data_IF_983069858284
#
_entry.id   IF_983069858284
#
_cell.length_a   1.000
_cell.length_b   1.000
_cell.length_c   1.000
_cell.angle_alpha   90.00
_cell.angle_beta   90.00
_cell.angle_gamma   90.00
#
_symmetry.space_group_name_H-M   'P 1'
#
loop_
_entity.id
_entity.type
_entity.pdbx_description
1 polymer ?
#
# COMPACT_ATOMS: atom_id res chain seq x y z
N UNK A 1 -7.09 -23.90 9.41
CA UNK A 1 -6.32 -23.44 9.38
C UNK A 1 -6.48 -21.68 10.08
N UNK A 2 -5.57 -21.08 11.32
CA UNK A 2 -6.37 -19.60 11.21
C UNK A 2 -5.82 -18.61 10.28
N UNK A 3 -6.41 -17.90 9.68
CA UNK A 3 -6.54 -16.88 8.41
C UNK A 3 -5.17 -15.93 8.67
N UNK A 4 -4.32 -15.03 7.73
CA UNK A 4 -3.55 -14.60 8.00
C UNK A 4 -4.21 -12.75 7.68
N UNK A 5 -4.19 -12.24 8.79
CA UNK A 5 -4.40 -11.09 8.64
C UNK A 5 -3.40 -10.21 8.11
N UNK A 6 -3.58 -9.39 7.28
CA UNK A 6 -2.15 -8.18 6.81
C UNK A 6 -2.85 -6.77 7.14
N UNK A 7 -1.69 -5.62 7.22
CA UNK A 7 -2.37 -4.42 7.49
C UNK A 7 -1.03 -3.77 7.84
N UNK A 8 -0.92 -2.11 7.72
CA UNK A 8 0.44 -1.27 8.09
C UNK A 8 0.52 -1.61 9.16
N UNK A 9 1.83 -1.68 9.51
CA UNK A 9 2.32 -1.14 11.01
C UNK A 9 2.22 -0.02 11.65
N UNK A 10 2.18 -0.16 12.42
CA UNK A 10 2.00 1.30 13.99
C UNK A 10 3.13 1.08 14.52
N UNK A 11 3.94 2.42 15.09
CA UNK A 11 4.51 2.78 16.63
C UNK A 11 4.90 1.54 17.55
N UNK A 12 3.70 1.42 17.89
CA UNK A 12 3.55 -0.46 18.88
C UNK A 12 3.70 -1.47 18.22
N UNK A 13 3.96 -1.74 16.80
CA UNK A 13 4.52 -3.13 16.38
C UNK A 13 6.29 -2.68 16.17
N UNK A 14 6.70 -1.78 16.20
CA UNK A 14 8.36 -1.51 16.09
C UNK A 14 9.62 -2.70 17.38
N UNK A 15 8.65 -2.72 18.38
CA UNK A 15 9.33 -3.87 19.56
C UNK A 15 9.63 -5.05 18.56
N UNK A 16 8.37 -5.75 18.06
CA UNK A 16 8.30 -7.12 17.32
C UNK A 16 8.60 -7.26 16.14
N UNK A 17 8.96 -5.91 15.40
CA UNK A 17 9.35 -5.90 13.77
C UNK A 17 11.03 -6.14 14.07
N UNK A 18 11.36 -5.36 14.79
CA UNK A 18 13.01 -5.07 14.95
C UNK A 18 13.49 -7.03 15.55
N UNK A 19 12.58 -7.38 16.51
CA UNK A 19 12.96 -8.83 16.90
C UNK A 19 12.47 -9.93 16.17
N UNK A 20 12.00 -9.85 15.13
CA UNK A 20 11.54 -10.56 13.82
C UNK A 20 12.96 -10.27 12.69
N UNK A 21 13.36 -9.35 12.51
CA UNK A 21 14.43 -8.72 11.88
C UNK A 21 15.93 -9.27 12.06
N UNK A 22 16.09 -8.89 13.73
CA UNK A 22 17.35 -8.99 14.17
C UNK A 22 17.21 -10.96 14.64
N UNK A 23 16.16 -11.88 14.84
CA UNK A 23 15.78 -13.29 14.03
C UNK A 23 15.93 -13.50 13.14
N UNK A 24 16.13 -12.90 12.37
CA UNK A 24 16.37 -13.47 10.90
C UNK A 24 17.66 -13.12 10.31
N UNK A 25 18.03 -12.26 11.09
CA UNK A 25 20.10 -11.88 10.59
C UNK A 25 19.69 -10.71 9.36
N UNK A 26 18.84 -9.67 9.43
CA UNK A 26 18.37 -8.80 9.11
C UNK A 26 18.65 -7.39 9.76
N UNK A 27 19.33 -6.42 8.97
CA UNK A 27 19.56 -5.23 9.16
C UNK A 27 18.26 -4.54 10.29
N UNK A 28 18.31 -3.88 11.23
CA UNK A 28 16.61 -3.12 11.50
C UNK A 28 16.98 -1.59 12.01
N UNK A 29 18.10 -1.03 11.40
CA UNK A 29 18.46 0.29 11.46
C UNK A 29 17.47 0.59 10.35
N UNK A 30 16.64 2.23 10.89
CA UNK A 30 15.79 3.05 10.07
C UNK A 30 14.74 2.30 9.60
N UNK A 31 14.18 1.29 10.33
CA UNK A 31 12.88 0.82 10.39
C UNK A 31 11.54 1.50 10.89
N UNK A 32 12.25 2.09 11.77
CA UNK A 32 10.58 3.53 12.59
C UNK A 32 10.77 4.47 11.25
N UNK A 33 11.76 5.15 11.16
CA UNK A 33 11.50 6.08 9.54
C UNK A 33 10.30 5.50 8.18
N UNK A 34 10.20 3.97 8.40
CA UNK A 34 9.28 3.38 7.44
C UNK A 34 8.34 2.99 7.53
N UNK A 35 7.72 3.12 8.80
CA UNK A 35 6.68 2.65 9.35
C UNK A 35 5.21 2.67 8.60
N UNK A 36 5.49 3.54 8.42
CA UNK A 36 4.20 4.04 6.97
C UNK A 36 4.24 2.90 5.68
N UNK A 37 4.88 2.46 5.54
CA UNK A 37 5.67 1.88 4.58
C UNK A 37 5.69 0.26 4.62
N UNK A 38 5.74 -0.19 6.28
CA UNK A 38 5.67 -1.43 6.22
C UNK A 38 4.07 -2.10 6.15
N UNK A 39 4.51 -3.52 5.46
CA UNK A 39 3.19 -4.24 5.96
C UNK A 39 3.60 -5.63 6.73
N UNK A 40 2.80 -6.00 8.00
CA UNK A 40 2.98 -6.81 8.39
C UNK A 40 1.77 -8.31 8.09
N UNK A 41 2.00 -8.90 8.24
CA UNK A 41 0.85 -10.32 8.01
C UNK A 41 1.38 -11.25 9.57
N UNK A 42 0.03 -10.76 10.42
CA UNK A 42 -0.20 -11.63 11.65
C UNK A 42 -1.09 -12.96 11.51
N UNK A 43 -1.04 -13.68 12.33
CA UNK A 43 -1.88 -15.28 12.36
C UNK A 43 -1.52 -14.89 14.22
N UNK A 44 -3.38 -15.19 14.49
CA UNK A 44 -3.64 -15.15 16.07
C UNK A 44 -3.19 -13.97 16.60
N UNK A 45 -3.04 -12.72 16.28
CA UNK A 45 -2.56 -11.27 16.70
C UNK A 45 -0.68 -11.59 16.63
N UNK A 46 -0.06 -12.55 16.74
CA UNK A 46 0.99 -12.88 16.49
C UNK A 46 1.62 -12.20 14.79
N UNK A 47 2.77 -11.34 14.87
CA UNK A 47 3.88 -11.22 13.86
C UNK A 47 4.25 -12.31 13.16
N UNK A 48 3.89 -13.01 12.47
CA UNK A 48 4.04 -13.67 11.58
C UNK A 48 5.21 -13.46 10.43
N UNK A 49 4.94 -12.46 9.45
CA UNK A 49 6.13 -11.97 8.46
C UNK A 49 5.77 -10.58 8.53
N UNK A 50 7.03 -9.66 7.93
CA UNK A 50 6.81 -8.41 7.53
C UNK A 50 7.56 -7.93 6.19
N UNK A 51 7.44 -6.99 5.82
CA UNK A 51 7.80 -6.38 4.37
C UNK A 51 7.81 -4.77 4.72
N UNK A 52 9.05 -4.04 3.85
CA UNK A 52 9.38 -2.72 4.64
C UNK A 52 9.74 -1.93 2.68
N UNK A 53 8.94 -0.73 2.75
CA UNK A 53 9.42 0.05 1.29
C UNK A 53 10.09 1.23 1.79
N UNK A 54 10.66 1.87 1.10
CA UNK A 54 11.50 2.91 1.34
C UNK A 54 11.48 3.68 -0.12
N UNK A 55 10.58 4.72 -0.05
CA UNK A 55 9.98 4.92 -1.66
C UNK A 55 11.42 6.33 -1.94
N UNK A 56 11.67 6.32 -3.31
CA UNK A 56 12.64 7.12 -3.92
C UNK A 56 12.03 7.94 -5.21
N UNK A 57 10.95 8.20 -5.02
CA UNK A 57 10.12 8.96 -6.00
C UNK A 57 9.55 7.95 -7.09
N UNK A 58 9.39 7.82 -8.60
CA UNK A 58 9.40 6.30 -9.21
C UNK A 58 10.03 5.35 -8.90
N UNK A 59 10.78 5.20 -7.90
CA UNK A 59 11.61 4.16 -7.80
C UNK A 59 11.38 3.89 -6.06
N UNK A 60 11.86 2.67 -5.77
CA UNK A 60 11.87 2.42 -4.23
C UNK A 60 12.37 1.32 -3.80
N UNK A 61 13.16 1.23 -2.96
CA UNK A 61 14.07 -0.10 -2.42
C UNK A 61 12.79 -0.87 -1.34
N UNK A 62 12.92 -2.20 -1.84
CA UNK A 62 12.13 -2.95 -1.20
C UNK A 62 13.03 -3.72 -0.29
N UNK A 63 12.75 -4.09 1.26
CA UNK A 63 13.86 -4.27 2.19
C UNK A 63 12.93 -4.84 3.57
N UNK A 64 13.58 -5.58 4.85
CA UNK A 64 13.30 -6.29 5.32
C UNK A 64 11.97 -7.11 5.39
N UNK A 65 12.27 -7.67 4.73
CA UNK A 65 11.23 -9.13 3.96
C UNK A 65 11.73 -10.46 5.01
N UNK A 66 11.18 -10.31 5.93
CA UNK A 66 11.24 -11.33 7.46
C UNK A 66 9.54 -12.48 7.21
N UNK A 67 10.32 -13.33 7.46
CA UNK A 67 9.05 -14.40 7.79
C UNK A 67 9.45 -15.47 8.89
N UNK A 68 8.79 -15.13 10.28
CA UNK A 68 8.88 -16.10 11.15
C UNK A 68 9.32 -17.55 10.11
N UNK A 69 9.79 -17.87 11.60
CA UNK A 69 10.47 -19.84 11.11
C UNK A 69 9.36 -21.09 11.10
N UNK A 70 8.23 -20.53 11.90
CA UNK A 70 7.09 -21.06 12.21
C UNK A 70 6.49 -21.31 10.73
N UNK A 71 6.34 -20.32 10.21
CA UNK A 71 5.76 -19.73 9.46
C UNK A 71 6.16 -19.77 7.85
N UNK A 72 7.20 -20.16 7.96
CA UNK A 72 8.02 -20.39 6.05
C UNK A 72 6.84 -21.60 5.67
N UNK A 73 7.12 -21.35 4.24
CA UNK A 73 6.66 -22.53 3.69
C UNK A 73 4.97 -22.39 3.30
N UNK A 74 4.22 -21.37 3.93
CA UNK A 74 3.36 -20.83 3.92
C UNK A 74 3.26 -20.09 2.73
N UNK A 75 3.34 -19.51 2.15
CA UNK A 75 3.38 -18.28 1.11
C UNK A 75 3.24 -16.99 1.16
N UNK A 76 3.56 -17.09 2.88
CA UNK A 76 3.61 -15.41 3.31
C UNK A 76 4.24 -14.55 2.82
N UNK A 77 5.50 -14.67 2.39
CA UNK A 77 6.59 -14.24 2.10
C UNK A 77 6.01 -13.36 0.76
N UNK A 78 5.83 -14.17 -0.57
CA UNK A 78 4.96 -14.28 -1.63
C UNK A 78 4.01 -13.35 -1.47
N UNK A 79 2.81 -13.85 -0.63
CA UNK A 79 1.65 -12.42 -0.24
C UNK A 79 2.11 -11.35 0.42
N UNK A 80 3.36 -10.85 0.97
CA UNK A 80 3.66 -9.99 1.33
C UNK A 80 4.35 -9.10 0.61
N UNK A 81 4.96 -9.58 -0.11
CA UNK A 81 5.85 -9.30 -1.76
C UNK A 81 4.25 -8.46 -2.47
N UNK A 82 3.34 -9.20 -2.80
CA UNK A 82 2.51 -8.89 -3.61
C UNK A 82 1.43 -7.51 -3.35
N UNK A 83 1.35 -7.79 -1.54
CA UNK A 83 0.60 -6.74 -0.89
C UNK A 83 1.18 -4.88 -1.27
N UNK A 84 2.96 -5.29 -0.80
CA UNK A 84 3.56 -4.32 -1.19
C UNK A 84 4.45 -3.65 -2.78
N UNK A 85 3.88 -4.47 -3.73
CA UNK A 85 3.97 -4.00 -5.14
C UNK A 85 2.48 -3.18 -5.27
N UNK A 86 1.46 -3.59 -4.50
CA UNK A 86 0.12 -2.99 -4.82
C UNK A 86 0.34 -1.47 -3.62
N UNK A 87 1.06 -1.84 -3.22
CA UNK A 87 1.21 -0.55 -2.20
C UNK A 87 2.20 0.41 -3.19
N UNK A 88 3.06 -0.09 -3.40
CA UNK A 88 4.40 0.85 -4.33
C UNK A 88 3.62 1.47 -5.18
N UNK A 89 2.45 0.68 -6.05
CA UNK A 89 1.88 1.14 -7.09
C UNK A 89 1.19 2.80 -6.53
N UNK A 90 0.38 2.28 -5.31
CA UNK A 90 -0.41 3.36 -4.76
C UNK A 90 0.79 4.75 -4.55
N UNK A 91 1.75 4.52 -4.32
CA UNK A 91 2.85 5.48 -4.20
C UNK A 91 3.45 6.17 -5.39
N UNK A 92 3.03 5.56 -6.64
CA UNK A 92 3.51 5.79 -8.05
C UNK A 92 5.03 5.18 -8.01
N UNK A 93 5.29 4.60 -7.69
CA UNK A 93 6.32 3.75 -7.53
C UNK A 93 6.24 2.50 -9.14
N UNK A 94 7.30 2.76 -10.53
CA UNK A 94 7.33 2.36 -11.36
C UNK A 94 8.41 1.08 -11.42
N UNK A 95 9.44 1.23 -10.33
CA UNK A 95 10.62 0.08 -10.41
C UNK A 95 10.84 -0.31 -8.92
N UNK A 96 10.95 -1.22 -8.58
CA UNK A 96 11.23 -1.64 -7.45
C UNK A 96 12.92 -2.24 -7.64
N UNK A 97 14.17 -2.22 -6.32
CA UNK A 97 15.06 -2.44 -5.96
C UNK A 97 15.20 -3.11 -4.82
N UNK A 98 16.03 -3.87 -4.71
CA UNK A 98 16.61 -4.80 -3.14
C UNK A 98 18.06 -5.14 -3.23
N UNK A 99 18.53 -5.28 -2.48
CA UNK A 99 19.88 -5.87 -2.50
C UNK A 99 19.50 -7.75 -1.56
N UNK A 100 20.10 -8.84 -1.63
CA UNK A 100 19.86 -9.83 -1.39
C UNK A 100 21.22 -10.34 -1.18
N UNK A 101 21.40 -11.70 -0.24
CA UNK A 101 22.72 -12.33 0.14
C UNK A 101 22.43 -13.80 -0.50
N UNK A 102 21.82 -14.02 0.01
CA UNK A 102 21.52 -15.41 -0.12
C UNK A 102 19.63 -15.52 -0.79
N UNK A 103 18.92 -15.22 -0.83
CA UNK A 103 17.49 -15.20 -1.93
C UNK A 103 17.12 -14.70 -3.31
N UNK A 104 18.23 -14.80 -3.71
CA UNK A 104 18.02 -14.57 -5.35
C UNK A 104 17.61 -15.11 -6.04
N UNK A 105 17.48 -16.50 -6.09
CA UNK A 105 16.68 -17.56 -6.43
C UNK A 105 14.94 -17.37 -6.16
N UNK A 106 14.77 -16.96 -5.24
CA UNK A 106 13.22 -16.44 -4.39
C UNK A 106 13.08 -15.34 -5.26
N UNK A 107 13.81 -14.58 -5.55
CA UNK A 107 13.14 -12.91 -6.32
C UNK A 107 13.13 -13.13 -7.37
N UNK A 108 14.06 -13.84 -8.36
CA UNK A 108 13.98 -14.46 -9.71
C UNK A 108 12.64 -14.90 -10.11
N UNK A 109 12.10 -15.75 -8.96
CA UNK A 109 10.65 -16.64 -9.26
C UNK A 109 9.39 -15.68 -9.06
N UNK A 110 9.53 -14.51 -8.15
CA UNK A 110 8.87 -12.88 -8.24
C UNK A 110 9.06 -12.03 -9.05
N UNK A 111 9.69 -12.12 -10.48
CA UNK A 111 9.91 -11.28 -11.57
C UNK A 111 11.03 -10.73 -11.39
N UNK A 112 11.58 -10.07 -9.97
CA UNK A 112 12.79 -9.70 -10.46
C UNK A 112 14.60 -9.87 -11.32
N UNK A 113 15.39 -9.19 -11.65
CA UNK A 113 16.41 -9.35 -12.31
C UNK A 113 17.10 -8.93 -12.01
N UNK A 114 18.31 -9.66 -11.87
CA UNK A 114 19.96 -9.00 -11.39
C UNK A 114 20.16 -7.90 -12.13
N UNK A 115 20.96 -6.81 -11.33
CA UNK A 115 21.52 -5.72 -11.97
C UNK A 115 23.11 -5.60 -11.48
N UNK A 116 24.02 -4.56 -12.51
CA UNK A 116 25.56 -4.37 -11.59
C UNK A 116 24.51 -3.03 -10.65
N UNK A 117 25.20 -2.97 -9.35
CA UNK A 117 25.05 -1.83 -8.39
C UNK A 117 25.17 -0.07 -8.80
N UNK A 118 25.81 0.17 -10.20
CA UNK A 118 26.11 0.94 -10.80
C UNK A 118 24.50 1.60 -11.65
N UNK A 119 23.90 0.69 -11.76
CA UNK A 119 22.75 0.96 -13.22
C UNK A 119 21.65 1.06 -11.74
N UNK A 120 21.19 0.71 -10.62
CA UNK A 120 20.50 1.36 -9.93
C UNK A 120 20.82 3.08 -10.06
N UNK A 121 19.12 3.71 -10.10
CA UNK A 121 19.48 5.44 -9.90
C UNK A 121 19.87 5.98 -8.41
N UNK A 122 20.82 7.22 -8.72
CA UNK A 122 21.29 7.85 -7.63
C UNK A 122 20.38 8.28 -6.55
N UNK A 123 19.34 8.31 -6.42
CA UNK A 123 18.58 8.43 -5.50
C UNK A 123 18.15 6.56 -4.46
N UNK A 124 18.56 5.56 -5.45
CA UNK A 124 18.36 4.54 -5.22
C UNK A 124 19.60 4.12 -4.23
N UNK A 125 20.98 4.56 -5.05
CA UNK A 125 22.45 4.53 -4.55
C UNK A 125 22.76 5.38 -2.93
N UNK A 126 21.65 6.17 -3.20
CA UNK A 126 21.72 7.36 -1.76
C UNK A 126 21.24 6.44 -0.27
N UNK A 127 20.42 5.86 -0.58
CA UNK A 127 19.47 5.18 0.34
C UNK A 127 20.61 4.58 1.34
N UNK A 128 20.43 4.28 2.65
CA UNK A 128 21.05 3.58 3.72
C UNK A 128 21.03 2.28 3.42
N UNK A 129 20.37 1.52 2.68
CA UNK A 129 20.49 0.35 2.82
C UNK A 129 21.92 -0.32 1.35
N UNK A 130 21.90 1.06 0.37
CA UNK A 130 23.04 0.64 -0.40
C UNK A 130 24.31 1.32 -0.02
N UNK A 131 23.72 2.67 0.94
CA UNK A 131 25.77 2.87 1.30
C UNK A 131 26.61 2.30 1.94
N UNK A 132 25.39 1.50 3.45
CA UNK A 132 25.98 0.88 4.48
C UNK A 132 25.54 -0.21 5.29
N UNK A 133 24.17 -0.54 5.10
CA UNK A 133 23.24 -1.62 5.86
C UNK A 133 23.81 -2.80 4.93
N UNK A 134 24.06 -2.95 3.76
CA UNK A 134 24.40 -4.20 2.76
C UNK A 134 25.53 -4.34 2.58
N UNK A 135 26.26 -5.45 2.59
CA UNK A 135 27.56 -5.82 1.94
C UNK A 135 27.84 -5.81 0.24
N UNK A 136 29.04 -5.30 0.36
CA UNK A 136 29.12 -5.27 -1.19
C UNK A 136 29.22 -6.31 -2.00
N UNK A 137 28.92 -7.47 -1.45
CA UNK A 137 28.66 -8.89 -2.02
C UNK A 137 27.55 -9.20 -2.17
N UNK A 138 26.68 -8.24 -1.76
CA UNK A 138 24.90 -8.67 -2.00
C UNK A 138 24.81 -8.17 -3.34
N UNK A 139 23.80 -9.34 -4.01
CA UNK A 139 23.09 -9.10 -5.20
C UNK A 139 22.26 -7.90 -5.61
N UNK A 140 22.34 -6.99 -6.07
CA UNK A 140 21.26 -6.27 -6.85
C UNK A 140 20.47 -6.30 -7.24
N UNK A 141 18.99 -6.30 -7.31
CA UNK A 141 18.06 -6.70 -8.22
C UNK A 141 17.12 -5.80 -8.37
N UNK A 142 16.32 -5.81 -9.59
CA UNK A 142 15.11 -4.52 -9.98
C UNK A 142 14.46 -5.17 -10.63
N UNK A 143 12.50 -4.64 -10.51
CA UNK A 143 11.65 -5.01 -11.43
C UNK A 143 11.06 -3.86 -11.65
N UNK A 144 10.26 -3.90 -12.70
CA UNK A 144 9.61 -2.95 -13.36
C UNK A 144 8.34 -3.88 -13.34
N UNK A 145 7.36 -2.81 -12.39
CA UNK A 145 6.29 -2.42 -12.21
C UNK A 145 5.13 -1.76 -13.05
N UNK A 146 5.48 -1.01 -13.87
CA UNK A 146 4.49 -0.33 -14.51
C UNK A 146 3.72 -0.73 -15.47
N UNK A 147 4.46 -1.83 -16.42
CA UNK A 147 3.67 -2.74 -17.34
C UNK A 147 2.87 -3.66 -17.43
N UNK A 148 3.12 -4.00 -15.80
CA UNK A 148 2.53 -5.59 -15.35
C UNK A 148 0.61 -5.15 -15.29
N UNK A 149 0.12 -6.38 -15.33
CA UNK A 149 -1.59 -6.60 -15.53
C UNK A 149 -1.29 -6.81 -13.99
N UNK A 150 -2.41 -6.16 -13.14
CA UNK A 150 -2.60 -6.26 -12.05
C UNK A 150 -4.45 -7.33 -12.06
N UNK A 151 -4.05 -8.72 -11.19
CA UNK A 151 -5.45 -9.08 -10.85
C UNK A 151 -5.73 -9.17 -9.51
N UNK A 152 -6.30 -8.46 -8.77
CA UNK A 152 -6.66 -7.99 -7.66
C UNK A 152 -7.39 -9.25 -6.88
N UNK A 153 -7.61 -9.99 -6.30
CA UNK A 153 -8.80 -10.28 -5.28
C UNK A 153 -8.67 -9.86 -4.36
N UNK A 154 -10.27 -10.31 -3.95
CA UNK A 154 -10.22 -9.85 -2.71
C UNK A 154 -9.40 -10.14 -1.15
N UNK A 155 -8.64 -10.26 -1.38
CA UNK A 155 -7.05 -10.07 -0.45
C UNK A 155 -6.09 -8.89 -0.67
N UNK A 156 -6.85 -7.42 -0.96
CA UNK A 156 -6.07 -6.78 -1.10
C UNK A 156 -5.83 -5.80 0.43
N UNK A 157 -4.79 -5.33 0.28
CA UNK A 157 -5.06 -4.24 1.39
C UNK A 157 -5.95 -3.39 1.82
N UNK A 158 -5.90 -3.37 3.14
CA UNK A 158 -6.90 -2.46 3.30
C UNK A 158 -6.20 -1.20 3.83
N UNK A 159 -6.37 -0.04 3.41
CA UNK A 159 -5.69 1.68 3.07
C UNK A 159 -6.64 2.36 4.67
N UNK A 160 -5.55 2.68 4.90
CA UNK A 160 -5.77 3.58 6.36
C UNK A 160 -7.05 4.93 6.26
N UNK A 161 -8.22 4.49 6.88
CA UNK A 161 -9.24 5.68 6.22
C UNK A 161 -9.11 6.73 7.16
N UNK A 162 -8.80 8.05 6.28
CA UNK A 162 -9.15 9.01 7.45
C UNK A 162 -10.35 9.60 8.20
N UNK A 163 -11.26 8.35 7.80
CA UNK A 163 -12.63 8.60 8.74
C UNK A 163 -12.75 8.10 9.58
N UNK A 164 -13.53 7.69 10.39
CA UNK A 164 -14.25 6.72 11.26
C UNK A 164 -15.09 6.01 10.79
N UNK A 165 -15.03 4.55 11.12
CA UNK A 165 -16.06 3.55 10.08
C UNK A 165 -15.70 3.45 8.61
N UNK A 166 -14.67 4.12 8.05
CA UNK A 166 -14.48 3.83 7.01
C UNK A 166 -13.48 2.68 6.39
N UNK A 167 -13.78 1.36 5.76
CA UNK A 167 -12.61 0.22 5.81
C UNK A 167 -12.64 0.71 3.82
N UNK A 168 -11.20 0.83 3.31
CA UNK A 168 -11.23 1.20 2.08
C UNK A 168 -10.17 0.28 1.19
N UNK A 169 -10.26 -0.28 -0.01
CA UNK A 169 -9.15 -0.74 -0.93
C UNK A 169 -9.02 -0.10 -2.01
N UNK A 170 -8.08 -0.50 -2.41
CA UNK A 170 -7.56 0.61 -3.45
C UNK A 170 -6.51 -0.18 -4.44
N UNK A 171 -6.87 -0.59 -6.07
CA UNK A 171 -5.69 -0.86 -7.24
C UNK A 171 -5.57 0.31 -8.12
N UNK A 172 -4.36 0.99 -8.30
CA UNK A 172 -3.62 1.58 -8.86
C UNK A 172 -3.07 1.52 -10.39
N UNK A 173 -3.30 2.07 -11.10
CA UNK A 173 -2.32 1.75 -12.46
C UNK A 173 -1.48 3.31 -12.52
N UNK A 174 -0.58 3.49 -13.58
CA UNK A 174 -0.02 5.31 -13.58
C UNK A 174 -0.83 6.16 -13.22
N UNK A 175 -2.10 6.14 -13.79
CA UNK A 175 -2.64 7.22 -13.80
C UNK A 175 -4.14 7.32 -13.89
N UNK A 176 -4.24 5.94 -13.42
CA UNK A 176 -6.10 5.81 -12.80
C UNK A 176 -6.19 4.73 -11.63
N UNK A 177 -6.80 4.94 -10.79
CA UNK A 177 -7.40 4.24 -9.38
C UNK A 177 -8.77 3.80 -9.60
N UNK A 178 -8.96 2.55 -9.01
CA UNK A 178 -10.37 2.25 -8.49
C UNK A 178 -9.80 1.94 -6.87
N UNK A 179 -11.00 2.52 -5.68
CA UNK A 179 -11.05 2.34 -4.91
C UNK A 179 -12.77 1.66 -4.62
N UNK A 180 -12.39 0.74 -3.98
CA UNK A 180 -13.77 -0.24 -3.34
C UNK A 180 -13.80 0.65 -1.89
N UNK A 181 -15.33 0.86 -1.27
CA UNK A 181 -14.96 1.26 0.22
C UNK A 181 -16.28 1.23 1.28
N UNK A 182 -16.41 0.54 2.37
CA UNK A 182 -17.31 0.65 2.87
C UNK A 182 -17.40 1.75 3.93
N UNK A 183 -18.61 2.29 4.28
CA UNK A 183 -18.53 3.13 5.36
C UNK A 183 -19.78 3.04 6.03
N UNK A 184 -19.26 3.20 7.44
CA UNK A 184 -20.77 2.95 8.19
C UNK A 184 -21.34 3.91 8.50
N UNK A 185 -22.82 3.75 9.21
CA UNK A 185 -23.57 4.84 9.10
C UNK A 185 -23.39 5.80 9.78
N UNK A 186 -24.08 6.93 9.91
CA UNK A 186 -23.68 8.26 10.43
C UNK A 186 -22.37 8.65 10.45
N UNK A 187 -21.02 8.10 9.33
CA UNK A 187 -19.57 8.85 8.99
C UNK A 187 -19.88 9.94 8.18
N UNK A 188 -19.25 10.79 8.10
CA UNK A 188 -18.98 12.10 7.32
C UNK A 188 -17.21 12.07 7.29
N UNK A 189 -17.04 12.74 5.87
CA UNK A 189 -16.44 13.34 5.22
C UNK A 189 -16.45 14.93 5.00
N UNK A 190 -15.42 15.40 5.81
CA UNK A 190 -15.60 17.30 5.67
C UNK A 190 -15.36 17.59 4.09
N UNK A 191 -15.89 18.66 4.17
CA UNK A 191 -15.36 19.89 2.92
C UNK A 191 -13.93 19.21 2.41
N UNK A 192 -13.73 18.63 1.41
CA UNK A 192 -12.57 18.48 0.72
C UNK A 192 -12.64 19.00 -0.52
N UNK A 193 -11.24 19.23 -1.10
CA UNK A 193 -10.86 18.88 -2.65
C UNK A 193 -9.97 18.39 -3.10
N UNK A 194 -9.63 17.78 -4.11
CA UNK A 194 -8.50 17.55 -5.01
C UNK A 194 -8.47 17.36 -6.33
N UNK A 195 -6.82 17.54 -7.09
CA UNK A 195 -6.83 17.30 -8.01
C UNK A 195 -7.63 16.11 -9.08
N UNK A 196 -7.47 15.26 -8.25
CA UNK A 196 -8.25 14.14 -9.06
C UNK A 196 -9.57 14.35 -9.26
N UNK A 197 -9.82 13.98 -10.61
CA UNK A 197 -11.51 14.09 -11.00
C UNK A 197 -11.73 12.27 -10.24
N UNK A 198 -13.39 12.24 -9.59
CA UNK A 198 -13.76 11.18 -9.19
C UNK A 198 -15.34 10.99 -9.43
N UNK A 199 -15.13 9.43 -10.25
CA UNK A 199 -16.75 9.29 -10.53
C UNK A 199 -16.93 8.32 -9.31
N UNK A 200 -18.29 8.32 -8.89
CA UNK A 200 -18.48 7.26 -7.70
C UNK A 200 -19.50 6.76 -7.67
N UNK A 201 -19.48 5.03 -8.14
CA UNK A 201 -21.15 4.75 -8.11
C UNK A 201 -21.42 3.78 -6.56
N UNK A 202 -22.66 4.19 -6.39
CA UNK A 202 -22.72 3.35 -4.87
C UNK A 202 -23.21 1.99 -5.17
N UNK A 203 -23.08 0.71 -4.75
CA UNK A 203 -23.66 -0.25 -5.02
C UNK A 203 -24.63 -0.94 -3.83
N UNK A 204 -24.47 -0.29 -2.77
CA UNK A 204 -25.34 -0.75 -1.60
C UNK A 204 -25.93 0.45 -0.30
N UNK A 205 -26.81 1.10 0.15
CA UNK A 205 -27.06 2.12 0.80
C UNK A 205 -27.53 3.39 -0.02
N UNK A 206 -27.46 4.52 0.58
CA UNK A 206 -27.32 5.48 0.32
C UNK A 206 -26.29 6.95 0.41
N UNK A 207 -25.57 7.39 -0.30
CA UNK A 207 -24.35 8.37 -0.12
C UNK A 207 -24.90 9.71 -0.56
N UNK A 208 -24.75 10.52 0.60
CA UNK A 208 -25.07 11.82 0.49
C UNK A 208 -23.79 12.27 -0.06
N UNK A 209 -24.23 13.92 -1.37
CA UNK A 209 -22.65 14.75 -1.38
C UNK A 209 -23.42 16.04 -1.08
N UNK A 210 -22.87 17.12 -0.90
CA UNK A 210 -22.69 18.20 -0.66
C UNK A 210 -21.98 18.69 -1.93
N UNK A 211 -22.29 19.19 -3.24
CA UNK A 211 -20.90 20.15 -4.28
C UNK A 211 -22.18 21.36 -4.67
N UNK A 212 -21.04 22.29 -4.18
CA UNK A 212 -21.56 23.25 -4.40
C UNK A 212 -22.85 24.17 -3.86
N UNK A 213 -23.13 23.43 -2.51
CA UNK A 213 -24.50 24.16 -2.15
C UNK A 213 -25.40 23.31 -2.34
N UNK A 214 -25.53 22.61 -3.37
CA UNK A 214 -26.90 21.57 -3.86
C UNK A 214 -26.43 19.72 -3.23
N UNK A 215 -26.91 19.31 -2.71
CA UNK A 215 -27.48 17.80 -2.07
C UNK A 215 -27.33 17.07 -2.47
N UNK A 216 -26.86 16.35 -3.07
CA UNK A 216 -27.41 14.77 -3.89
C UNK A 216 -27.42 13.91 -3.18
N UNK A 217 -28.45 12.85 -4.00
CA UNK A 217 -28.76 11.37 -2.79
C UNK A 217 -28.55 10.51 -3.73
N UNK A 218 -27.05 9.88 -3.65
CA UNK A 218 -26.64 8.83 -5.02
C UNK A 218 -27.11 7.39 -3.94
N UNK A 219 -27.82 7.03 -4.81
CA UNK A 219 -28.50 5.40 -4.78
C UNK A 219 -28.12 4.00 -5.38
N UNK A 220 -28.14 3.06 -4.88
CA UNK A 220 -27.74 1.49 -5.62
C UNK A 220 -27.66 1.83 -7.29
N UNK A 221 -26.61 1.31 -8.32
CA UNK A 221 -26.54 1.61 -9.46
C UNK A 221 -26.45 3.17 -9.78
N UNK A 222 -26.45 3.99 -9.20
CA UNK A 222 -26.70 5.83 -9.83
C UNK A 222 -24.93 6.03 -9.53
N UNK A 223 -24.48 7.24 -10.32
CA UNK A 223 -23.75 7.91 -10.12
C UNK A 223 -23.20 9.43 -10.27
N UNK A 224 -22.14 9.55 -9.59
CA UNK A 224 -21.54 11.30 -9.60
C UNK A 224 -20.38 11.16 -9.70
N UNK A 225 -20.42 12.21 -10.69
CA UNK A 225 -19.25 13.03 -11.32
C UNK A 225 -18.96 14.02 -10.69
N UNK A 226 -17.30 14.26 -9.89
CA UNK A 226 -17.11 15.46 -9.33
C UNK A 226 -15.70 15.90 -9.91
N UNK A 227 -15.75 16.63 -10.91
CA UNK A 227 -14.55 17.35 -11.34
C UNK A 227 -13.26 17.49 -10.61
N UNK A 228 -12.36 17.80 -11.10
CA UNK A 228 -10.65 17.99 -10.26
C UNK A 228 -11.26 19.99 -9.48
N UNK A 229 -10.82 19.29 -8.01
CA UNK A 229 -10.51 20.39 -7.63
C UNK A 229 -11.73 21.46 -7.14
N UNK A 230 -13.22 20.18 -6.87
CA UNK A 230 -14.46 20.95 -6.91
C UNK A 230 -14.81 20.83 -5.54
N UNK A 231 -14.99 21.57 -4.26
CA UNK A 231 -15.37 21.02 -3.14
C UNK A 231 -16.53 20.24 -2.88
N UNK A 232 -16.26 19.76 -2.38
CA UNK A 232 -17.80 18.43 -1.61
C UNK A 232 -17.18 18.05 -0.28
N UNK A 233 -18.19 17.82 0.31
CA UNK A 233 -18.62 16.72 1.52
C UNK A 233 -19.36 15.69 1.24
N UNK A 234 -18.99 14.45 1.83
CA UNK A 234 -19.73 12.82 1.66
C UNK A 234 -20.18 12.97 3.04
N UNK A 235 -21.55 11.90 2.97
CA UNK A 235 -21.92 11.53 3.93
C UNK A 235 -22.87 10.10 4.04
N UNK A 236 -23.09 9.31 5.44
CA UNK A 236 -24.08 8.70 5.12
C UNK A 236 -24.85 8.87 6.23
N UNK A 237 -26.04 8.67 6.33
CA UNK A 237 -27.30 8.89 6.99
C UNK A 237 -27.52 7.64 7.98
N UNK A 238 -28.50 7.00 8.08
CA UNK A 238 -29.63 5.84 8.59
C UNK A 238 -28.84 4.44 8.59
N UNK A 239 -27.77 4.27 7.11
CA UNK A 239 -27.34 2.90 6.46
C UNK A 239 -25.82 3.19 6.32
N UNK A 240 -25.54 2.29 6.35
CA UNK A 240 -24.15 1.91 6.18
C UNK A 240 -24.67 1.37 4.14
N UNK A 241 -23.19 2.20 3.61
CA UNK A 241 -23.03 2.52 2.32
C UNK A 241 -21.51 1.60 1.59
N UNK A 242 -21.83 0.97 0.77
CA UNK A 242 -20.83 0.25 0.17
C UNK A 242 -20.67 1.30 -1.33
N UNK A 243 -19.60 1.31 -1.76
CA UNK A 243 -19.38 2.57 -3.04
C UNK A 243 -18.09 2.51 -4.12
N UNK A 244 -17.98 2.42 -5.12
CA UNK A 244 -16.57 2.26 -5.94
C UNK A 244 -16.16 3.69 -6.47
N UNK A 245 -14.94 3.74 -6.39
CA UNK A 245 -14.60 5.64 -6.79
C UNK A 245 -13.54 4.63 -8.14
N UNK A 246 -13.52 5.71 -9.11
CA UNK A 246 -12.90 5.56 -10.11
C UNK A 246 -12.04 7.18 -9.93
N UNK A 247 -10.69 7.29 -10.04
CA UNK A 247 -10.37 8.42 -9.94
C UNK A 247 -9.16 8.73 -11.09
N UNK A 248 -8.85 9.93 -11.37
CA UNK A 248 -7.49 10.20 -12.42
C UNK A 248 -7.29 11.72 -12.51
N UNK A 249 -6.01 12.44 -11.71
CA UNK A 249 -5.17 10.69 -11.76
C UNK A 249 -5.60 9.89 -10.27
N UNK A 250 -4.49 9.17 -10.18
CA UNK A 250 -4.19 8.58 -9.02
C UNK A 250 -4.63 9.41 -8.07
N UNK A 251 -5.27 9.43 -7.02
CA UNK A 251 -5.39 9.81 -5.87
C UNK A 251 -4.28 10.16 -4.61
N UNK A 252 -3.56 10.39 -4.77
CA UNK A 252 -1.49 10.64 -4.03
C UNK A 252 -2.22 10.77 -1.96
N UNK A 253 -3.22 11.24 -1.99
CA UNK A 253 -3.94 11.63 -0.48
C UNK A 253 -3.35 10.14 0.87
N UNK A 254 -3.09 9.13 0.15
CA UNK A 254 -2.73 8.18 1.12
C UNK A 254 -1.29 7.38 0.71
N UNK A 255 -0.34 8.97 0.21
CA UNK A 255 0.65 8.65 0.30
C UNK A 255 0.78 9.42 2.35
N UNK A 256 1.45 8.85 2.55
CA UNK A 256 1.56 9.30 4.35
C UNK A 256 2.21 10.64 4.39
N UNK A 257 1.51 11.45 4.69
CA UNK A 257 1.88 12.95 5.03
C UNK A 257 2.81 13.18 6.28
N UNK A 258 4.05 12.67 6.06
CA UNK A 258 4.89 13.31 6.85
C UNK A 258 5.57 15.16 6.86
N UNK A 259 4.69 15.85 7.19
CA UNK A 259 5.28 16.72 7.50
C UNK A 259 5.66 16.87 8.96
#
# INVERSE_FOLDING_TARGET
MSDIIYGFATTGDIPAMQKLLADGGLACDGIESLIDNCILGRIDSKLAGMIALEPCGQSAVLRSLAVAPDYRGRLLGRKLCAKMVSHARLLGVEHLYLLTIDAERYFVRLGYRQIEWSEAPAKIQATEQFRSLCPKSAICMTRDISAETIHATGELLRLRPDVPGAVMWAVALRQTMLTYFEVAARSRFESHSHESEQITMVLSGELFFEVQGVIHCIKPGEVIAIPSSVPHSVWTEALAVTAIDAWSPVMRKYESTNT
#
